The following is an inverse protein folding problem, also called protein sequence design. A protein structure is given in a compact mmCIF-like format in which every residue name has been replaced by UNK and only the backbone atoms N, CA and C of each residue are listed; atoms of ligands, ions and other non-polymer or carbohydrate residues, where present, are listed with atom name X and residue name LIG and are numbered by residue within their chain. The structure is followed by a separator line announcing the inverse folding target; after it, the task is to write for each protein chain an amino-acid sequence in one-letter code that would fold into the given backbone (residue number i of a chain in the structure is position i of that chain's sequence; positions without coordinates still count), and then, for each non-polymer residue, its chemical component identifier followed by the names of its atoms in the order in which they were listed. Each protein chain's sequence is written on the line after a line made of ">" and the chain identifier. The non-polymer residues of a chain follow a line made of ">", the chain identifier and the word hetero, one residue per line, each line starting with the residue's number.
data_IF_769840562347
#
_entry.id   IF_769840562347
#
_cell.length_a   1.000
_cell.length_b   1.000
_cell.length_c   1.000
_cell.angle_alpha   90.00
_cell.angle_beta   90.00
_cell.angle_gamma   90.00
#
_symmetry.space_group_name_H-M   'P 1'
#
loop_
_entity.id
_entity.type
_entity.pdbx_description
1 polymer ?
#
# COMPACT_ATOMS: atom_id res chain seq x y z
N UNK A 1 -11.22 19.89 10.44
CA UNK A 1 -11.69 20.35 9.58
C UNK A 1 -11.55 19.26 8.40
N UNK A 2 -12.14 18.76 7.42
CA UNK A 2 -11.62 17.81 6.04
C UNK A 2 -10.36 18.77 5.52
N UNK A 3 -10.22 19.83 5.16
CA UNK A 3 -8.34 20.34 5.04
C UNK A 3 -7.63 19.55 5.97
N UNK A 4 -7.60 19.99 7.44
CA UNK A 4 -6.57 19.51 7.93
C UNK A 4 -6.63 18.09 8.19
N UNK A 5 -7.43 17.11 7.89
CA UNK A 5 -7.19 15.60 7.78
C UNK A 5 -6.32 15.10 6.18
N UNK A 6 -6.71 15.82 5.55
CA UNK A 6 -5.86 15.89 4.03
C UNK A 6 -4.52 16.04 4.04
N UNK A 7 -3.94 17.52 5.00
CA UNK A 7 -3.04 17.67 5.31
C UNK A 7 -2.36 16.55 6.16
N UNK A 8 -2.35 16.00 7.03
CA UNK A 8 -2.30 14.84 7.87
C UNK A 8 -1.99 13.32 6.99
N UNK A 9 -2.55 13.34 6.04
CA UNK A 9 -2.52 12.40 5.25
C UNK A 9 -1.53 12.18 3.98
N UNK A 10 -1.40 13.63 3.55
CA UNK A 10 -0.53 13.79 2.57
C UNK A 10 0.94 14.01 3.09
N UNK A 11 0.89 14.60 4.68
CA UNK A 11 2.17 14.65 5.05
C UNK A 11 2.69 13.49 5.76
N UNK A 12 2.11 12.51 6.34
CA UNK A 12 2.34 11.15 6.48
C UNK A 12 2.76 10.39 4.81
N UNK A 13 1.86 10.51 3.68
CA UNK A 13 2.57 9.75 2.61
C UNK A 13 3.90 10.44 2.29
N UNK A 14 4.67 11.71 2.10
CA UNK A 14 5.97 11.95 2.13
C UNK A 14 6.31 11.84 2.90
N UNK A 15 6.53 11.06 3.75
CA UNK A 15 7.51 10.02 4.64
C UNK A 15 7.73 8.99 4.00
N UNK A 16 7.32 8.52 3.29
CA UNK A 16 7.16 7.34 2.70
C UNK A 16 8.62 6.96 1.72
N UNK A 17 8.60 7.83 1.21
CA UNK A 17 10.05 8.36 0.01
C UNK A 17 11.03 7.82 0.56
N UNK A 18 12.01 8.31 1.63
CA UNK A 18 13.22 8.07 2.14
C UNK A 18 12.98 6.97 3.08
N UNK A 19 12.00 6.36 3.49
CA UNK A 19 12.03 4.95 4.00
C UNK A 19 11.96 3.62 2.78
N UNK A 20 11.45 4.16 2.03
CA UNK A 20 11.92 3.07 0.82
C UNK A 20 13.24 2.85 0.19
N UNK A 21 13.40 4.01 0.24
CA UNK A 21 15.21 4.54 -0.16
C UNK A 21 16.02 4.21 1.07
N UNK A 22 15.77 4.00 2.55
CA UNK A 22 16.93 3.68 3.28
C UNK A 22 16.80 2.89 4.45
N UNK A 23 17.23 2.00 4.18
CA UNK A 23 17.15 0.47 5.15
C UNK A 23 17.26 1.13 6.54
N UNK A 24 18.34 1.73 6.49
CA UNK A 24 18.03 2.53 8.39
C UNK A 24 17.04 3.13 8.57
N UNK A 25 16.40 4.29 7.82
CA UNK A 25 15.20 4.51 8.04
C UNK A 25 14.36 3.61 8.07
N UNK A 26 14.19 2.62 7.16
CA UNK A 26 13.22 1.63 7.50
C UNK A 26 12.76 1.08 8.82
N UNK A 27 13.78 0.61 8.99
CA UNK A 27 13.96 -0.57 10.69
C UNK A 27 13.65 0.59 11.75
N UNK A 28 13.56 1.82 11.52
CA UNK A 28 13.47 2.75 13.07
C UNK A 28 11.97 3.33 12.83
N UNK A 29 11.81 3.88 11.59
CA UNK A 29 10.71 4.70 11.13
C UNK A 29 9.52 4.20 10.60
N UNK A 30 9.53 3.16 9.91
CA UNK A 30 8.08 2.30 9.30
C UNK A 30 6.92 2.45 10.33
N UNK A 31 7.28 2.11 11.10
CA UNK A 31 5.93 1.56 11.65
C UNK A 31 5.27 3.65 12.20
N UNK A 32 5.96 4.42 12.73
CA UNK A 32 5.67 5.77 13.30
C UNK A 32 4.95 6.06 11.88
N UNK A 33 5.36 5.94 10.84
CA UNK A 33 4.95 6.79 9.61
C UNK A 33 3.68 6.01 9.06
N UNK A 34 3.74 4.95 9.09
CA UNK A 34 2.76 3.82 8.76
C UNK A 34 1.56 4.23 9.78
N UNK A 35 1.64 4.25 11.11
CA UNK A 35 0.53 4.34 12.28
C UNK A 35 -0.03 5.91 12.04
N UNK A 36 0.75 6.77 11.45
CA UNK A 36 0.30 8.37 11.24
C UNK A 36 -0.62 8.16 10.14
N UNK A 37 -0.46 7.57 8.96
CA UNK A 37 -1.09 6.96 7.99
C UNK A 37 -2.02 6.48 8.13
N UNK A 38 -2.02 5.54 9.06
CA UNK A 38 -3.00 4.95 9.04
C UNK A 38 -4.44 5.21 9.90
N UNK A 39 -4.05 6.41 11.06
CA UNK A 39 -4.91 7.05 11.38
C UNK A 39 -5.69 8.09 10.55
N UNK A 40 -4.37 8.75 9.43
CA UNK A 40 -5.26 9.65 8.41
C UNK A 40 -6.40 9.57 7.86
N UNK A 41 -5.83 7.81 7.35
CA UNK A 41 -7.04 7.13 6.48
C UNK A 41 -8.10 6.75 6.88
N UNK A 42 -8.11 6.44 8.37
CA UNK A 42 -9.43 5.75 8.97
C UNK A 42 -10.10 6.92 9.01
N UNK A 43 -9.88 8.59 9.56
CA UNK A 43 -10.44 9.41 9.91
C UNK A 43 -11.29 10.02 8.44
N UNK A 44 -10.14 9.53 7.24
CA UNK A 44 -11.35 9.88 5.92
C UNK A 44 -11.97 8.60 5.10
N UNK A 45 -12.37 7.66 5.92
CA UNK A 45 -12.78 6.34 5.60
C UNK A 45 -14.04 6.58 4.55
N UNK A 46 -14.61 7.87 5.25
CA UNK A 46 -16.38 8.29 4.97
C UNK A 46 -16.41 9.19 4.00
N UNK A 47 -15.23 10.20 3.76
CA UNK A 47 -14.90 11.06 2.70
C UNK A 47 -13.71 10.68 1.58
N UNK A 48 -14.30 9.74 1.00
CA UNK A 48 -13.74 9.17 -0.20
C UNK A 48 -12.74 9.85 -1.79
N UNK A 49 -13.67 11.21 -1.91
CA UNK A 49 -13.40 12.10 -2.63
C UNK A 49 -11.81 12.32 -2.24
N UNK A 50 -11.29 12.47 -0.49
CA UNK A 50 -10.36 13.18 -0.28
C UNK A 50 -9.34 12.28 -0.25
N UNK A 51 -9.21 11.10 0.14
CA UNK A 51 -8.75 9.86 -0.17
C UNK A 51 -8.29 10.14 -1.46
N UNK A 52 -9.74 9.99 -2.70
CA UNK A 52 -9.04 10.25 -4.02
C UNK A 52 -8.31 11.21 -4.06
N UNK A 53 -8.56 12.35 -3.59
CA UNK A 53 -7.46 13.34 -4.32
C UNK A 53 -6.21 13.55 -4.02
N UNK A 54 -5.70 12.46 -3.06
CA UNK A 54 -4.04 12.30 -2.71
C UNK A 54 -3.27 11.87 -3.89
N UNK A 55 -2.74 12.60 -4.40
CA UNK A 55 -1.30 12.58 -5.20
C UNK A 55 -0.58 10.93 -5.16
N UNK A 56 0.54 10.92 -5.77
CA UNK A 56 1.24 9.30 -5.52
C UNK A 56 0.90 8.05 -4.80
N UNK A 57 0.19 7.87 -5.56
CA UNK A 57 -1.24 6.70 -4.90
C UNK A 57 0.30 5.16 -4.59
N UNK A 58 0.96 5.11 -6.27
CA UNK A 58 2.54 3.95 -6.29
C UNK A 58 3.01 4.56 -4.92
N UNK A 59 3.20 5.58 -4.84
CA UNK A 59 4.10 5.33 -3.13
C UNK A 59 3.99 4.61 -2.47
N UNK A 60 2.07 5.01 -1.94
CA UNK A 60 1.68 4.29 -0.87
C UNK A 60 1.74 3.32 -0.94
N UNK A 61 1.49 2.29 -2.51
CA UNK A 61 1.51 0.82 -2.63
C UNK A 61 3.00 0.17 -2.68
N UNK A 62 3.46 1.29 -2.99
CA UNK A 62 5.09 0.14 -2.91
C UNK A 62 5.57 0.17 -1.22
N UNK A 63 4.76 1.14 -0.15
CA UNK A 63 5.29 1.13 1.07
C UNK A 63 4.36 -0.03 1.73
N UNK A 64 2.99 -0.02 1.67
CA UNK A 64 2.41 -0.80 2.46
C UNK A 64 2.42 -2.05 1.66
N UNK A 65 2.77 -2.83 0.25
CA UNK A 65 3.48 -4.02 0.06
C UNK A 65 4.47 -4.19 0.75
N UNK A 66 5.55 -3.55 1.20
CA UNK A 66 6.60 -3.94 1.71
C UNK A 66 6.48 -4.18 3.15
N UNK A 67 5.89 -3.20 3.78
CA UNK A 67 5.94 -3.57 5.39
C UNK A 67 4.48 -4.78 5.54
N UNK A 68 3.77 -4.96 4.09
CA UNK A 68 2.89 -6.61 4.27
C UNK A 68 3.89 -7.67 4.59
N UNK A 69 4.93 -7.17 3.38
CA UNK A 69 5.77 -8.63 3.61
C UNK A 69 6.71 -8.67 3.89
N UNK A 70 7.83 -7.41 4.97
CA UNK A 70 8.06 -7.83 6.03
C UNK A 70 8.08 -8.06 7.27
N UNK A 71 6.70 -7.07 7.72
CA UNK A 71 6.62 -6.77 8.99
C UNK A 71 5.01 -7.44 9.16
N UNK A 72 4.95 -8.65 9.06
CA UNK A 72 3.47 -9.81 9.58
C UNK A 72 3.22 -9.10 10.67
N UNK A 73 3.34 -9.22 12.09
CA UNK A 73 2.61 -7.99 13.06
C UNK A 73 2.12 -7.08 12.31
N UNK A 74 2.11 -6.45 11.56
CA UNK A 74 1.06 -5.03 11.10
C UNK A 74 0.37 -5.93 10.39
N UNK A 75 -0.29 -6.77 9.51
CA UNK A 75 -1.26 -7.30 8.86
C UNK A 75 -2.22 -6.95 9.11
N UNK A 76 -2.89 -6.88 10.47
CA UNK A 76 -4.24 -6.50 10.82
C UNK A 76 -4.30 -5.15 10.66
N UNK A 77 -3.67 -4.05 11.16
CA UNK A 77 -3.40 -2.65 10.64
C UNK A 77 -3.43 -2.28 9.19
N UNK A 78 -2.54 -3.76 8.15
CA UNK A 78 -2.96 -3.06 6.94
C UNK A 78 -3.62 -3.36 6.29
N UNK A 79 -4.70 -4.77 6.58
CA UNK A 79 -5.77 -4.62 6.22
C UNK A 79 -6.99 -3.38 6.40
N UNK A 80 -6.99 -3.21 7.15
CA UNK A 80 -8.00 -1.86 7.29
C UNK A 80 -7.62 -1.23 6.59
N UNK A 81 -6.03 -0.43 6.68
CA UNK A 81 -5.90 0.24 5.45
C UNK A 81 -6.41 -0.08 3.98
N UNK A 82 -5.89 -0.90 3.92
CA UNK A 82 -6.33 -1.86 2.64
C UNK A 82 -7.70 -1.85 2.19
N UNK A 83 -8.84 -2.13 3.30
CA UNK A 83 -10.10 -2.41 2.74
C UNK A 83 -10.59 -1.11 2.57
N UNK A 84 -10.06 0.17 3.16
CA UNK A 84 -10.46 1.75 3.17
C UNK A 84 -9.90 2.13 1.59
N UNK A 85 -8.72 1.74 0.93
CA UNK A 85 -8.58 2.11 -0.19
C UNK A 85 -8.99 1.41 -1.60
N UNK A 86 -9.37 -0.06 -1.23
CA UNK A 86 -10.05 -0.87 -2.03
C UNK A 86 -11.88 -0.57 -2.57
N UNK A 87 -12.22 0.25 -1.49
CA UNK A 87 -13.38 1.18 -1.82
C UNK A 87 -13.60 2.04 -2.94
N UNK A 88 -11.77 2.86 -3.20
CA UNK A 88 -11.99 3.50 -4.30
C UNK A 88 -11.61 2.83 -5.37
N UNK A 89 -11.74 3.11 -6.63
CA UNK A 89 -11.78 2.88 -7.81
C UNK A 89 -10.20 3.72 -8.69
N UNK A 90 -9.85 4.22 -8.10
CA UNK A 90 -8.87 5.27 -8.35
C UNK A 90 -7.69 4.48 -7.98
N UNK A 91 -7.92 4.28 -6.50
CA UNK A 91 -6.53 3.47 -5.81
C UNK A 91 -6.71 2.19 -6.08
N UNK A 92 -7.63 1.06 -6.61
CA UNK A 92 -7.78 -0.01 -7.50
C UNK A 92 -6.66 0.25 -8.63
N UNK A 93 -7.19 1.25 -9.55
CA UNK A 93 -6.39 1.37 -10.59
C UNK A 93 -4.65 1.69 -10.26
N UNK A 94 -4.66 2.72 -9.30
CA UNK A 94 -3.01 3.00 -9.55
C UNK A 94 -2.67 1.65 -9.00
N UNK A 95 -3.30 1.09 -8.11
CA UNK A 95 -1.94 -0.46 -8.15
C UNK A 95 -2.62 -1.33 -9.08
N UNK A 96 -3.40 -1.45 -9.82
CA UNK A 96 -3.15 -2.21 -11.11
C UNK A 96 -2.13 -1.89 -12.38
N UNK A 97 -1.99 -0.38 -12.23
CA UNK A 97 -1.26 0.17 -13.08
C UNK A 97 0.32 -0.04 -12.97
N UNK A 98 0.78 0.27 -11.74
CA UNK A 98 2.34 -0.18 -10.71
C UNK A 98 2.55 -1.66 -11.09
N UNK A 99 3.68 -1.21 -12.32
CA UNK A 99 4.02 -2.95 -12.77
C UNK A 99 5.07 -3.64 -11.57
N UNK A 100 5.52 -2.83 -10.39
CA UNK A 100 5.96 -3.42 -9.16
C UNK A 100 4.86 -3.75 -8.17
N UNK A 101 3.73 -3.78 -8.61
CA UNK A 101 2.73 -4.40 -7.66
C UNK A 101 2.72 -6.18 -7.55
N UNK A 102 2.22 -6.50 -6.56
CA UNK A 102 2.11 -7.83 -6.05
C UNK A 102 1.45 -8.08 -5.04
N UNK A 103 0.24 -8.60 -5.72
CA UNK A 103 -0.85 -8.97 -5.19
C UNK A 103 -0.86 -10.35 -3.50
N UNK A 104 0.25 -10.84 -4.05
CA UNK A 104 1.17 -12.03 -3.13
C UNK A 104 1.90 -11.45 -1.66
N UNK A 105 2.15 -9.94 -2.11
CA UNK A 105 3.03 -9.65 -0.66
C UNK A 105 2.10 -8.49 0.25
N UNK A 106 0.65 -8.73 -0.25
CA UNK A 106 -0.63 -8.31 0.58
C UNK A 106 -0.99 -9.72 2.13
N UNK A 107 -1.40 -9.15 2.81
CA UNK A 107 -2.76 -9.96 3.97
C UNK A 107 -3.08 -11.01 3.45
N UNK A 108 -3.07 -11.76 3.48
CA UNK A 108 -3.79 -13.36 2.85
C UNK A 108 -5.53 -13.01 2.94
N UNK A 109 -6.10 -12.06 3.84
CA UNK A 109 -7.36 -12.46 4.05
C UNK A 109 -8.31 -11.09 3.05
N UNK A 110 -7.43 -9.98 2.64
CA UNK A 110 -7.70 -9.54 1.42
C UNK A 110 -7.33 -9.77 0.17
N UNK A 111 -6.67 -10.66 -0.23
CA UNK A 111 -5.90 -10.89 -1.36
C UNK A 111 -7.26 -11.32 -2.44
N UNK A 112 -7.97 -12.24 -2.21
CA UNK A 112 -9.34 -12.93 -2.70
C UNK A 112 -10.32 -11.28 -3.04
N UNK A 113 -10.47 -10.59 -2.02
CA UNK A 113 -11.10 -9.66 -2.22
C UNK A 113 -10.84 -8.45 -3.24
N UNK A 114 -9.40 -8.22 -2.80
CA UNK A 114 -8.72 -7.40 -3.78
C UNK A 114 -8.05 -7.80 -5.43
N UNK A 115 -8.53 -8.90 -5.62
CA UNK A 115 -8.48 -9.45 -6.75
C UNK A 115 -9.56 -8.79 -7.23
N UNK A 116 -10.56 -9.54 -6.60
CA UNK A 116 -12.08 -9.22 -7.35
C UNK A 116 -12.40 -7.99 -7.74
N UNK A 117 -11.82 -6.80 -6.89
CA UNK A 117 -12.12 -5.58 -7.08
C UNK A 117 -11.08 -5.20 -8.30
N UNK A 118 -10.14 -5.95 -8.81
CA UNK A 118 -8.96 -5.52 -9.96
C UNK A 118 -9.83 -5.64 -10.74
N UNK A 119 -10.29 -6.70 -11.54
CA UNK A 119 -11.09 -6.84 -12.14
C UNK A 119 -11.98 -6.73 -12.44
N UNK A 120 -12.96 -6.18 -11.22
CA UNK A 120 -14.49 -5.35 -11.74
C UNK A 120 -13.71 -3.53 -12.07
N UNK A 121 -12.52 -3.25 -11.60
CA UNK A 121 -12.22 -2.24 -12.24
C UNK A 121 -11.39 -2.48 -13.74
N UNK A 122 -11.45 -3.52 -14.33
CA UNK A 122 -11.10 -3.53 -15.34
C UNK A 122 -9.70 -3.64 -15.60
N UNK A 123 -8.96 -3.72 -14.19
CA UNK A 123 -7.13 -3.86 -14.16
C UNK A 123 -7.10 -5.75 -14.32
N UNK A 124 -5.86 -5.80 -14.42
CA UNK A 124 -5.45 -7.02 -14.89
C UNK A 124 -5.06 -7.77 -13.06
N UNK A 125 -5.45 -8.34 -12.44
CA UNK A 125 -4.30 -8.64 -11.33
C UNK A 125 -2.76 -8.79 -11.48
N UNK A 126 -2.49 -8.33 -10.71
CA UNK A 126 -0.94 -8.46 -10.92
C UNK A 126 -0.27 -9.42 -9.85
N UNK A 127 0.06 -10.83 -10.82
CA UNK A 127 0.51 -11.51 -10.20
C UNK A 127 1.48 -11.78 -10.06
N UNK A 128 2.83 -11.62 -9.45
CA UNK A 128 4.15 -11.63 -10.08
C UNK A 128 4.85 -12.92 -9.35
N UNK A 129 4.71 -14.19 -10.22
CA UNK A 129 5.40 -15.13 -9.50
C UNK A 129 7.16 -15.24 -9.11
N UNK A 130 7.69 -14.92 -7.95
CA UNK A 130 8.63 -14.73 -8.00
C UNK A 130 9.58 -16.17 -7.69
N UNK A 131 9.80 -16.62 -9.10
CA UNK A 131 11.01 -17.95 -9.65
C UNK A 131 11.74 -17.52 -8.75
N UNK A 132 12.52 -18.47 -7.51
CA UNK A 132 14.06 -18.06 -7.13
C UNK A 132 14.79 -18.25 -8.49
N UNK A 133 15.73 -17.19 -8.07
CA UNK A 133 16.99 -16.61 -9.04
C UNK A 133 17.81 -18.16 -8.49
N UNK A 134 18.00 -19.39 -8.99
CA UNK A 134 18.64 -20.51 -9.03
C UNK A 134 20.26 -19.72 -9.56
N UNK A 135 20.92 -19.20 -8.72
CA UNK A 135 22.01 -19.13 -8.68
C UNK A 135 22.48 -20.57 -9.39
N UNK A 136 22.94 -20.47 -10.48
CA UNK A 136 23.78 -21.08 -11.17
C UNK A 136 25.30 -20.58 -10.94
N UNK A 137 25.59 -21.00 -9.87
CA UNK A 137 27.52 -21.09 -9.03
C UNK A 137 28.14 -21.90 -10.28
N UNK A 138 28.54 -20.63 -11.48
CA UNK A 138 29.75 -21.41 -12.69
C UNK A 138 30.59 -21.86 -10.88
N UNK A 139 31.01 -23.61 -11.32
CA UNK A 139 31.74 -24.29 -10.85
C UNK A 139 33.41 -23.55 -10.92
#
# INVERSE_FOLDING_TARGET
>A
SKASKLVRLVRARDRFAPLLEDSRLWENECEAAFSEFRVAVVHLRRDSDEIDAVQGKDLVWRFLLKLSRERRPFWGRCEEVLRTLMHSDEWVKAFAADPEANLNDLPTNVVKEFAARVEETGGAPQVHVRLPLVGCGAA
#
